data_IF_719464873337
#
_entry.id   IF_719464873337
#
_cell.length_a   1.000
_cell.length_b   1.000
_cell.length_c   1.000
_cell.angle_alpha   90.00
_cell.angle_beta   90.00
_cell.angle_gamma   90.00
#
_symmetry.space_group_name_H-M   'P 1'
#
loop_
_entity.id
_entity.type
_entity.pdbx_description
1 polymer ?
#
# COMPACT_ATOMS: atom_id res chain seq x y z
N UNK A 1 8.67 12.32 35.96
CA UNK A 1 9.20 11.29 35.38
C UNK A 1 9.33 10.40 34.21
N UNK A 2 7.84 10.16 34.39
CA UNK A 2 6.64 9.00 33.87
C UNK A 2 6.58 9.54 32.05
N UNK A 3 6.53 10.55 32.09
CA UNK A 3 5.53 11.27 30.62
C UNK A 3 6.43 11.25 29.65
N UNK A 4 7.28 11.05 29.87
CA UNK A 4 8.62 11.02 28.53
C UNK A 4 8.77 9.93 27.77
N UNK A 5 8.51 8.58 29.03
CA UNK A 5 8.49 7.07 28.49
C UNK A 5 7.45 6.97 27.55
N UNK A 6 6.04 7.39 27.46
CA UNK A 6 5.02 7.45 26.34
C UNK A 6 5.41 7.64 25.37
N UNK A 7 5.95 8.95 24.36
CA UNK A 7 6.18 8.79 23.05
C UNK A 7 7.09 8.03 22.97
N UNK A 8 8.18 7.40 23.52
CA UNK A 8 9.07 6.53 23.31
C UNK A 8 8.81 5.15 23.25
N UNK A 9 7.83 4.76 23.57
CA UNK A 9 6.83 3.64 23.73
C UNK A 9 6.01 3.26 22.39
N UNK A 10 5.85 4.85 22.44
CA UNK A 10 4.48 4.75 20.64
C UNK A 10 5.73 5.46 19.34
N UNK A 11 6.12 5.83 19.56
CA UNK A 11 7.48 5.57 18.45
C UNK A 11 7.85 4.67 18.38
N UNK A 12 8.60 3.56 18.96
CA UNK A 12 9.30 2.48 18.27
C UNK A 12 8.05 1.34 17.64
N UNK A 13 7.19 1.11 18.08
CA UNK A 13 6.20 0.00 17.25
C UNK A 13 5.80 0.73 15.74
N UNK A 14 6.08 2.20 15.82
CA UNK A 14 5.38 3.00 14.62
C UNK A 14 6.45 3.20 13.57
N UNK A 15 7.96 3.40 14.15
CA UNK A 15 9.19 2.85 13.14
C UNK A 15 9.24 1.31 12.79
N UNK A 16 9.06 0.41 13.75
CA UNK A 16 9.20 -0.57 13.15
C UNK A 16 7.61 -1.18 12.52
N UNK A 17 6.88 -0.68 11.98
CA UNK A 17 5.92 -0.83 11.08
C UNK A 17 6.61 -0.20 9.62
N UNK A 18 6.71 1.12 9.61
CA UNK A 18 7.28 1.49 9.17
C UNK A 18 8.70 1.22 8.03
N UNK A 19 9.36 0.64 8.98
CA UNK A 19 10.78 -0.04 8.48
C UNK A 19 10.50 -1.51 8.24
N UNK A 20 9.00 -2.75 8.52
CA UNK A 20 8.59 -3.29 7.98
C UNK A 20 7.92 -2.80 6.27
N UNK A 21 7.55 -1.80 6.40
CA UNK A 21 6.67 -1.37 5.23
C UNK A 21 8.06 -1.21 3.86
N UNK A 22 8.98 -0.17 4.46
CA UNK A 22 10.23 0.01 3.87
C UNK A 22 11.16 -0.87 3.39
N UNK A 23 11.02 -1.90 4.23
CA UNK A 23 12.41 -3.12 4.22
C UNK A 23 11.20 -4.13 2.78
N UNK A 24 10.40 -4.33 2.81
CA UNK A 24 9.92 -5.12 1.99
C UNK A 24 10.29 -4.30 0.44
N UNK A 25 11.33 -3.34 0.09
CA UNK A 25 11.70 -3.41 -1.21
C UNK A 25 13.33 -3.38 -1.01
N UNK A 26 13.51 -4.14 0.06
CA UNK A 26 15.19 -4.75 -0.80
C UNK A 26 15.04 -6.40 -0.69
N UNK A 27 14.49 -6.61 -1.85
CA UNK A 27 14.64 -8.18 -1.87
C UNK A 27 13.49 -8.69 -2.99
N UNK A 28 14.10 -8.72 -4.62
CA UNK A 28 12.99 -8.80 -5.19
C UNK A 28 14.11 -9.09 -6.55
N UNK A 29 15.44 -9.83 -6.72
CA UNK A 29 16.16 -10.48 -7.85
C UNK A 29 15.91 -11.57 -7.88
N UNK A 30 14.78 -11.81 -9.28
CA UNK A 30 14.45 -12.96 -9.91
C UNK A 30 13.93 -14.49 -9.15
N UNK A 31 12.80 -14.78 -9.74
CA UNK A 31 12.52 -15.54 -10.61
C UNK A 31 10.89 -16.04 -10.64
N UNK A 32 10.58 -15.55 -12.30
CA UNK A 32 9.21 -16.19 -13.05
C UNK A 32 8.37 -16.77 -12.11
N UNK A 33 7.03 -16.25 -12.17
CA UNK A 33 6.09 -17.49 -12.65
C UNK A 33 4.64 -16.09 -12.82
N UNK A 34 4.60 -16.10 -14.94
CA UNK A 34 3.23 -16.03 -15.63
C UNK A 34 2.02 -15.04 -15.36
N UNK A 35 2.59 -13.68 -15.85
CA UNK A 35 1.36 -13.02 -16.40
C UNK A 35 1.62 -11.66 -16.70
N UNK A 36 1.16 -11.52 -18.03
CA UNK A 36 1.76 -10.60 -19.27
C UNK A 36 2.03 -9.14 -17.99
N UNK A 37 3.71 -9.08 -18.59
CA UNK A 37 3.96 -7.65 -18.16
C UNK A 37 3.11 -6.68 -18.65
N UNK A 38 2.53 -5.65 -17.87
CA UNK A 38 2.30 -4.49 -18.50
C UNK A 38 3.17 -3.72 -17.98
N UNK A 39 3.90 -3.60 -19.45
CA UNK A 39 4.45 -2.68 -20.09
C UNK A 39 4.56 -1.09 -19.17
N UNK A 40 5.33 -0.53 -18.37
CA UNK A 40 4.84 0.90 -17.98
C UNK A 40 5.04 1.61 -19.11
N UNK A 41 3.46 1.60 -19.73
CA UNK A 41 2.85 2.82 -20.38
C UNK A 41 2.95 4.30 -19.51
N UNK A 42 3.21 5.46 -20.20
CA UNK A 42 3.76 6.39 -19.51
C UNK A 42 2.53 7.06 -18.73
N UNK A 43 1.71 6.55 -18.33
CA UNK A 43 0.55 6.61 -17.76
C UNK A 43 0.83 6.00 -16.05
N UNK A 44 0.68 6.47 -15.28
CA UNK A 44 0.76 6.09 -13.70
C UNK A 44 -0.38 5.09 -13.58
N UNK A 45 -0.69 4.24 -12.56
CA UNK A 45 -1.56 3.55 -12.53
C UNK A 45 -2.62 4.45 -12.55
N UNK A 46 -3.69 3.71 -12.77
CA UNK A 46 -5.31 4.52 -13.27
C UNK A 46 -5.60 4.29 -11.94
N UNK A 47 -6.32 5.53 -11.49
CA UNK A 47 -7.23 5.42 -10.57
C UNK A 47 -8.09 4.18 -9.62
N UNK A 48 -8.56 3.91 -10.55
CA UNK A 48 -9.35 2.62 -10.38
C UNK A 48 -8.58 1.15 -9.92
N UNK A 49 -7.07 1.01 -10.91
CA UNK A 49 -6.40 -0.23 -10.53
C UNK A 49 -6.20 0.12 -8.94
N UNK A 50 -5.44 1.57 -8.58
CA UNK A 50 -5.29 1.76 -7.23
C UNK A 50 -6.48 1.33 -6.14
N UNK A 51 -7.85 1.79 -6.14
CA UNK A 51 -8.77 1.73 -6.27
C UNK A 51 -9.38 0.13 -5.88
N UNK A 52 -8.97 -0.58 -6.96
CA UNK A 52 -9.04 -1.82 -6.63
C UNK A 52 -8.01 -2.74 -5.99
N UNK A 53 -6.72 -2.15 -5.93
CA UNK A 53 -5.94 -2.75 -4.58
C UNK A 53 -6.22 -2.44 -3.66
N UNK A 54 -6.64 -1.52 -3.33
CA UNK A 54 -7.05 -1.21 -2.05
C UNK A 54 -8.08 -1.73 -1.56
N UNK A 55 -8.59 -2.64 -2.36
CA UNK A 55 -10.10 -2.93 -1.50
C UNK A 55 -9.25 -4.57 -1.42
N UNK A 56 -8.50 -4.78 -2.76
CA UNK A 56 -8.03 -6.37 -2.34
C UNK A 56 -7.16 -6.63 -0.90
N UNK A 57 -7.05 -5.50 -0.28
CA UNK A 57 -6.35 -5.24 1.45
C UNK A 57 -7.23 -5.11 1.83
N UNK A 58 -8.11 -4.49 1.90
CA UNK A 58 -9.35 -4.45 2.52
C UNK A 58 -9.14 -3.14 3.40
N UNK A 59 -8.59 -2.27 2.50
CA UNK A 59 -8.20 -0.80 2.95
C UNK A 59 -8.91 -0.13 3.01
N UNK A 60 -10.01 -0.57 2.02
CA UNK A 60 -11.51 0.42 1.50
C UNK A 60 -12.53 -1.01 1.21
N UNK A 61 -13.57 -0.23 2.00
CA UNK A 61 -14.97 -1.37 1.56
C UNK A 61 -15.66 -1.19 -0.13
N UNK A 62 -16.01 -1.95 -0.73
CA UNK A 62 -17.11 -1.99 -1.77
C UNK A 62 -17.78 -1.25 -1.58
N UNK A 63 -18.49 -0.31 -0.94
CA UNK A 63 -19.28 1.25 -1.22
C UNK A 63 -18.48 2.19 -1.80
N UNK A 64 -17.46 2.42 -1.20
CA UNK A 64 -16.09 3.31 -1.25
C UNK A 64 -15.55 2.87 -2.30
N UNK A 65 -15.30 1.82 -2.85
CA UNK A 65 -15.03 1.40 -4.54
C UNK A 65 -15.82 1.79 -5.39
N UNK A 66 -17.21 1.74 -5.56
CA UNK A 66 -18.51 2.26 -6.09
C UNK A 66 -18.21 3.57 -6.23
N UNK A 67 -18.07 4.20 -4.98
CA UNK A 67 -18.13 5.75 -5.12
C UNK A 67 -16.69 6.42 -5.87
N UNK A 68 -15.94 5.49 -5.71
CA UNK A 68 -14.33 6.13 -6.54
C UNK A 68 -14.61 5.67 -8.30
N UNK A 69 -15.54 4.46 -8.03
CA UNK A 69 -15.81 4.13 -9.85
C UNK A 69 -16.48 4.78 -10.50
N UNK A 70 -17.67 5.43 -9.52
CA UNK A 70 -18.38 6.45 -10.28
C UNK A 70 -17.75 7.46 -10.48
N UNK A 71 -17.10 8.47 -9.70
CA UNK A 71 -16.36 9.43 -9.43
C UNK A 71 -15.37 9.70 -11.02
N UNK A 72 -14.68 8.19 -11.15
CA UNK A 72 -13.63 8.15 -12.26
C UNK A 72 -14.98 8.04 -13.64
N UNK A 73 -16.03 7.74 -13.89
CA UNK A 73 -16.51 7.51 -15.03
C UNK A 73 -16.57 8.50 -15.59
#
# INVERSE_FOLDING_TARGET
MMSLWLPFLLLCPLAMIWMMRSGNAMGGHDVSHTGPTQTPSAAGPAPIDIARQRLARGEIDSAQFEEIRRAIS
#
